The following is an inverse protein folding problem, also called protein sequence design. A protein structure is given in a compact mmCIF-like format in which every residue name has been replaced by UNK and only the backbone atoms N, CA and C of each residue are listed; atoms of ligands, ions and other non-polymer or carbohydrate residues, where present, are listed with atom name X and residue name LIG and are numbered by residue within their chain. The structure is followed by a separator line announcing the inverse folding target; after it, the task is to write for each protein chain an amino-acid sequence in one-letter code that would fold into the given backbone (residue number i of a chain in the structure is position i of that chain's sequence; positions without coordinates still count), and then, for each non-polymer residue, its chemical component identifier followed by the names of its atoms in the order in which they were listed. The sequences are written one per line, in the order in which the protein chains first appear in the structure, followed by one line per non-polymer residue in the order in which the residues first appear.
data_IF_447420206983
#
_entry.id   IF_447420206983
#
_cell.length_a   1.000
_cell.length_b   1.000
_cell.length_c   1.000
_cell.angle_alpha   90.00
_cell.angle_beta   90.00
_cell.angle_gamma   90.00
#
_symmetry.space_group_name_H-M   'P 1'
#
loop_
_entity.id
_entity.type
_entity.pdbx_description
1 polymer ?
#
# COMPACT_ATOMS: atom_id res chain seq x y z
N UNK A 1 -4.75 -14.74 -3.44
CA UNK A 1 -4.92 -13.09 -3.50
C UNK A 1 -3.19 -12.73 -3.71
N UNK A 2 -3.51 -12.15 -4.97
CA UNK A 2 -1.90 -11.29 -5.32
C UNK A 2 -2.65 -10.10 -4.75
N UNK A 3 -1.65 -9.87 -3.93
CA UNK A 3 -1.81 -7.94 -3.73
C UNK A 3 -0.46 -7.55 -4.60
N UNK A 4 -0.91 -6.28 -4.92
CA UNK A 4 0.10 -5.21 -5.39
C UNK A 4 0.67 -4.95 -4.23
N UNK A 5 2.40 -4.28 -4.22
CA UNK A 5 3.15 -3.18 -3.77
C UNK A 5 3.15 -2.74 -4.88
N UNK A 6 2.10 -1.49 -4.71
CA UNK A 6 2.30 -0.09 -6.10
C UNK A 6 3.72 0.54 -5.51
N UNK A 7 4.80 0.99 -6.34
CA UNK A 7 5.98 1.47 -5.56
C UNK A 7 5.60 2.64 -6.53
N UNK A 8 6.12 4.01 -5.47
CA UNK A 8 6.32 5.10 -6.40
C UNK A 8 7.70 5.07 -7.60
N UNK A 9 8.11 5.62 -8.34
CA UNK A 9 9.26 5.64 -9.00
C UNK A 9 10.53 5.43 -8.29
N UNK A 10 10.45 5.70 -7.48
CA UNK A 10 11.73 5.88 -6.42
C UNK A 10 11.57 4.07 -4.76
N UNK A 11 10.38 3.72 -5.01
CA UNK A 11 10.62 2.49 -4.52
C UNK A 11 10.18 2.91 -3.05
N UNK A 12 9.87 3.56 -2.41
CA UNK A 12 9.94 4.55 -1.45
C UNK A 12 7.99 4.44 -0.57
N UNK A 13 7.19 4.74 -1.33
CA UNK A 13 6.05 4.77 -1.19
C UNK A 13 4.79 3.92 -1.51
N UNK A 14 3.99 3.31 -0.95
CA UNK A 14 2.84 2.54 -1.10
C UNK A 14 1.36 3.15 -1.30
N UNK A 15 0.52 2.42 -2.07
CA UNK A 15 -0.80 3.27 -2.10
C UNK A 15 -1.40 3.02 -0.99
N UNK A 16 -0.57 2.32 -0.31
CA UNK A 16 -1.18 2.02 1.18
C UNK A 16 -1.29 3.70 1.92
N UNK A 17 -0.08 4.24 1.83
CA UNK A 17 0.32 5.84 2.16
C UNK A 17 -0.43 6.69 1.58
N UNK A 18 -1.24 6.70 0.19
CA UNK A 18 -2.78 7.42 -0.33
C UNK A 18 -3.82 8.15 0.55
N UNK A 19 -4.04 6.72 1.26
CA UNK A 19 -5.28 6.85 2.25
C UNK A 19 -6.30 6.46 0.67
N UNK A 20 -7.85 6.67 1.70
CA UNK A 20 -8.65 6.50 0.25
C UNK A 20 -8.98 6.59 -0.86
N UNK A 21 -8.61 8.23 -1.00
CA UNK A 21 -9.36 8.97 -1.77
C UNK A 21 -8.73 9.75 -3.10
N UNK A 22 -7.15 8.66 -3.62
CA UNK A 22 -6.75 8.04 -4.67
C UNK A 22 -7.76 7.48 -5.73
N UNK A 23 -8.11 8.59 -6.64
CA UNK A 23 -9.06 8.30 -7.89
C UNK A 23 -8.11 7.38 -8.61
N UNK A 24 -9.09 6.51 -9.22
CA UNK A 24 -8.25 4.69 -9.98
C UNK A 24 -8.06 5.26 -11.27
N UNK A 25 -8.28 6.43 -11.98
CA UNK A 25 -7.93 6.83 -13.39
C UNK A 25 -6.22 7.25 -13.23
N UNK A 26 -5.79 8.19 -12.33
CA UNK A 26 -4.85 8.75 -12.27
C UNK A 26 -3.96 7.54 -11.65
N UNK A 27 -4.11 6.36 -10.68
CA UNK A 27 -3.03 5.63 -10.06
C UNK A 27 -2.21 4.79 -11.37
N UNK A 28 -3.29 4.90 -12.81
CA UNK A 28 -2.93 4.32 -13.51
C UNK A 28 -1.29 4.47 -14.54
N UNK A 29 -1.62 5.71 -14.41
CA UNK A 29 -0.40 6.87 -15.40
C UNK A 29 0.40 6.97 -14.50
N UNK A 30 1.19 6.17 -13.45
CA UNK A 30 2.05 6.94 -12.27
C UNK A 30 2.97 5.90 -11.87
N UNK A 31 1.74 4.42 -11.74
CA UNK A 31 2.33 3.84 -10.88
C UNK A 31 2.67 2.33 -11.87
N UNK A 32 3.61 1.43 -11.59
CA UNK A 32 3.72 -0.07 -12.14
C UNK A 32 3.91 -0.11 -11.19
N UNK A 33 3.06 -1.57 -11.28
CA UNK A 33 2.35 -2.46 -9.96
C UNK A 33 3.57 -3.87 -9.83
N UNK A 34 4.21 -3.96 -8.68
CA UNK A 34 4.86 -5.07 -9.01
C UNK A 34 4.05 -6.34 -7.65
N UNK A 35 4.06 -7.50 -8.86
CA UNK A 35 2.92 -8.57 -8.53
C UNK A 35 3.86 -9.21 -6.89
N UNK A 36 3.09 -9.06 -6.12
CA UNK A 36 4.06 -9.52 -5.02
C UNK A 36 3.17 -11.19 -5.07
N UNK A 37 2.41 -12.03 -4.92
CA UNK A 37 1.55 -13.05 -4.73
C UNK A 37 1.58 -13.99 -5.69
N UNK A 38 0.88 -15.19 -5.73
CA UNK A 38 0.88 -16.40 -6.88
C UNK A 38 -0.60 -17.18 -7.05
N UNK A 39 -1.72 -16.01 -7.04
CA UNK A 39 -2.60 -16.77 -7.59
C UNK A 39 -3.29 -16.65 -9.29
N UNK A 40 -1.89 -16.11 -10.22
CA UNK A 40 -2.32 -15.66 -11.54
C UNK A 40 -0.79 -16.58 -11.92
N UNK A 41 -0.52 -17.53 -10.91
CA UNK A 41 0.86 -17.91 -11.39
C UNK A 41 0.60 -19.51 -12.33
N UNK A 42 0.80 -19.61 -13.88
CA UNK A 42 2.26 -19.07 -13.98
C UNK A 42 2.02 -17.92 -14.80
N UNK A 43 1.02 -17.20 -15.28
CA UNK A 43 1.21 -16.08 -16.43
C UNK A 43 1.66 -14.97 -15.93
N UNK A 44 1.21 -14.75 -14.54
CA UNK A 44 2.11 -13.80 -13.70
C UNK A 44 2.95 -14.64 -12.37
N UNK A 45 4.34 -13.85 -12.07
CA UNK A 45 5.33 -13.83 -11.09
C UNK A 45 5.57 -13.18 -10.12
N UNK A 46 5.63 -13.62 -9.68
CA UNK A 46 6.37 -12.38 -8.12
C UNK A 46 7.21 -12.03 -8.68
N UNK A 47 7.16 -10.48 -8.47
CA UNK A 47 8.29 -9.39 -9.24
C UNK A 47 8.13 -8.85 -10.57
N UNK A 48 6.72 -9.76 -11.07
CA UNK A 48 7.13 -9.49 -12.16
C UNK A 48 6.32 -7.59 -11.94
N UNK A 49 6.75 -6.65 -12.99
CA UNK A 49 6.05 -5.78 -13.02
C UNK A 49 4.46 -5.46 -14.27
N UNK A 50 3.76 -4.59 -13.76
CA UNK A 50 2.46 -4.60 -14.82
C UNK A 50 1.98 -3.57 -15.28
N UNK A 51 2.19 -3.20 -16.32
CA UNK A 51 1.48 -1.64 -16.85
C UNK A 51 0.46 -2.16 -18.12
N UNK A 52 -0.38 -0.79 -17.38
CA UNK A 52 -2.00 -1.02 -17.54
C UNK A 52 -2.55 0.39 -18.55
N UNK A 53 -3.48 -0.71 -19.56
CA UNK A 53 -3.97 0.45 -20.48
C UNK A 53 -5.59 0.64 -19.41
N UNK A 54 -6.14 1.47 -19.86
CA UNK A 54 -7.62 2.35 -19.81
C UNK A 54 -8.36 0.77 -19.07
N UNK A 55 -9.43 1.16 -18.33
CA UNK A 55 -10.40 -0.07 -18.15
C UNK A 55 -11.07 0.15 -18.74
N UNK A 56 -11.36 0.11 -20.68
CA UNK A 56 -11.97 0.35 -21.44
C UNK A 56 -11.97 -0.66 -22.42
N UNK A 57 -13.00 -1.34 -23.05
CA UNK A 57 -13.51 -2.64 -23.95
C UNK A 57 -12.27 -4.02 -23.02
N UNK A 58 -13.15 -3.99 -21.91
CA UNK A 58 -12.43 -5.74 -21.22
C UNK A 58 -12.95 -6.04 -21.78
N UNK A 59 -12.68 -7.38 -22.37
CA UNK A 59 -12.86 -8.76 -22.83
C UNK A 59 -12.73 -9.97 -22.09
N UNK A 60 -13.62 -10.97 -22.28
CA UNK A 60 -13.54 -12.29 -21.99
C UNK A 60 -11.64 -12.68 -21.98
N UNK A 61 -11.25 -13.29 -20.93
CA UNK A 61 -9.58 -13.47 -21.37
C UNK A 61 -8.40 -12.43 -20.55
N UNK A 62 -8.77 -11.07 -20.95
CA UNK A 62 -8.38 -9.87 -20.65
C UNK A 62 -7.28 -9.93 -18.98
N UNK A 63 -6.56 -9.86 -18.62
CA UNK A 63 -6.18 -9.86 -16.97
C UNK A 63 -6.62 -8.20 -16.58
N UNK A 64 -7.11 -8.14 -15.72
CA UNK A 64 -7.55 -6.52 -15.09
C UNK A 64 -6.98 -6.61 -14.04
N UNK A 65 -6.20 -5.45 -13.26
CA UNK A 65 -6.12 -4.53 -12.01
C UNK A 65 -7.42 -4.00 -11.64
N UNK A 66 -8.04 -4.69 -10.19
CA UNK A 66 -9.01 -4.04 -9.51
C UNK A 66 -9.13 -4.06 -8.14
N UNK A 67 -9.55 -3.07 -7.41
CA UNK A 67 -9.43 -2.94 -5.75
C UNK A 67 -10.05 -3.69 -4.75
N UNK A 68 -9.95 -4.21 -4.52
CA UNK A 68 -10.98 -5.02 -3.30
C UNK A 68 -10.46 -4.64 -1.44
N UNK A 69 -10.86 -3.70 -1.34
CA UNK A 69 -11.01 -2.77 -0.03
C UNK A 69 -9.12 -1.85 -0.09
N UNK A 70 -8.63 -2.48 0.70
CA UNK A 70 -7.36 -1.80 0.67
C UNK A 70 -5.85 -2.40 -0.57
N UNK A 71 -6.54 -3.11 -0.86
CA UNK A 71 -5.69 -4.70 -2.04
C UNK A 71 -6.21 -4.37 -3.47
N UNK A 72 -4.72 -4.02 -3.94
CA UNK A 72 -5.21 -4.33 -5.41
C UNK A 72 -4.95 -5.98 -6.09
N UNK A 73 -6.17 -6.49 -6.30
CA UNK A 73 -6.02 -7.75 -7.57
C UNK A 73 -6.24 -7.66 -8.89
N UNK A 74 -5.32 -8.59 -8.87
CA UNK A 74 -4.93 -8.94 -10.49
C UNK A 74 -5.40 -10.54 -10.83
N UNK A 75 -6.48 -10.60 -11.51
CA UNK A 75 -7.33 -11.74 -12.46
C UNK A 75 -7.27 -11.69 -13.37
N UNK A 76 -7.97 -13.08 -14.13
CA UNK A 76 -7.88 -12.73 -15.40
C UNK A 76 -9.59 -13.10 -15.87
N UNK A 77 -10.32 -11.96 -16.43
CA UNK A 77 -11.67 -12.01 -16.72
C UNK A 77 -12.14 -13.19 -17.30
N UNK A 78 -12.66 -13.97 -16.87
CA UNK A 78 -13.94 -14.99 -17.21
C UNK A 78 -15.03 -14.82 -18.11
N UNK A 79 -15.99 -13.99 -17.07
CA UNK A 79 -17.32 -13.67 -18.08
C UNK A 79 -17.65 -12.24 -17.36
N UNK A 80 -18.38 -11.48 -18.63
CA UNK A 80 -19.03 -10.59 -18.26
C UNK A 80 -20.31 -10.60 -17.84
N UNK A 81 -21.23 -10.04 -17.00
CA UNK A 81 -22.70 -9.83 -17.36
C UNK A 81 -23.07 -8.57 -18.17
N UNK A 82 -24.35 -8.72 -18.69
CA UNK A 82 -24.95 -7.83 -19.60
C UNK A 82 -24.99 -6.60 -18.37
N UNK A 83 -25.04 -6.26 -17.21
CA UNK A 83 -25.02 -5.30 -16.46
C UNK A 83 -23.91 -4.43 -16.31
N UNK A 84 -22.81 -5.41 -16.94
CA UNK A 84 -21.61 -4.74 -16.89
C UNK A 84 -20.38 -5.46 -15.38
N UNK A 85 -21.22 -6.07 -14.66
CA UNK A 85 -20.66 -7.05 -14.08
C UNK A 85 -19.38 -7.98 -14.43
N UNK A 86 -17.93 -8.32 -13.83
CA UNK A 86 -16.87 -9.08 -14.16
C UNK A 86 -16.33 -9.74 -12.83
N UNK A 87 -16.92 -11.27 -13.89
CA UNK A 87 -15.95 -12.38 -13.17
C UNK A 87 -15.25 -12.31 -13.24
N UNK A 88 -13.81 -12.84 -12.19
CA UNK A 88 -12.60 -13.04 -12.51
C UNK A 88 -12.59 -14.28 -11.93
N UNK A 89 -11.71 -15.01 -12.84
CA UNK A 89 -10.89 -16.53 -12.36
C UNK A 89 -8.80 -16.37 -12.03
N UNK A 90 -9.16 -17.36 -10.77
CA UNK A 90 -7.83 -17.58 -10.93
C UNK A 90 -7.45 -18.46 -11.70
N UNK A 91 -5.67 -18.64 -11.79
CA UNK A 91 -5.25 -19.47 -12.68
C UNK A 91 -5.47 -21.46 -12.38
N UNK A 92 -5.54 -21.11 -11.25
CA UNK A 92 -5.97 -22.52 -10.64
C UNK A 92 -7.64 -23.26 -10.47
N UNK A 93 -8.60 -22.09 -10.63
CA UNK A 93 -10.04 -22.56 -10.37
C UNK A 93 -10.60 -22.55 -11.72
N UNK A 94 -11.51 -23.26 -11.87
CA UNK A 94 -12.41 -23.72 -12.91
C UNK A 94 -13.85 -23.39 -12.71
N UNK A 95 -13.79 -23.04 -11.64
CA UNK A 95 -15.53 -22.22 -11.41
C UNK A 95 -15.63 -21.41 -10.18
N UNK A 96 -16.42 -20.75 -10.31
CA UNK A 96 -17.07 -19.41 -9.34
C UNK A 96 -15.90 -18.34 -8.92
N UNK A 97 -15.71 -17.57 -9.73
CA UNK A 97 -14.91 -16.17 -10.08
C UNK A 97 -15.47 -15.23 -8.99
N UNK A 98 -14.35 -14.14 -8.77
CA UNK A 98 -14.56 -13.45 -8.30
C UNK A 98 -15.17 -12.06 -8.54
N UNK A 99 -16.21 -11.40 -8.39
CA UNK A 99 -16.93 -10.63 -9.04
C UNK A 99 -17.14 -9.01 -8.56
N UNK A 100 -16.78 -8.27 -9.48
CA UNK A 100 -16.10 -7.05 -9.36
C UNK A 100 -16.75 -6.11 -10.34
N UNK A 101 -16.92 -4.86 -9.62
CA UNK A 101 -17.75 -3.70 -10.23
C UNK A 101 -17.02 -3.02 -11.28
N UNK A 102 -17.30 -2.93 -12.90
CA UNK A 102 -16.20 -1.93 -13.68
C UNK A 102 -15.64 -1.09 -12.81
N UNK A 103 -16.62 -0.14 -11.52
CA UNK A 103 -16.09 1.22 -11.25
C UNK A 103 -14.83 0.76 -10.21
N UNK A 104 -14.17 -0.40 -10.10
CA UNK A 104 -13.22 -1.02 -9.04
C UNK A 104 -12.05 -1.48 -10.09
N UNK A 105 -12.01 -1.32 -11.15
CA UNK A 105 -11.08 -1.55 -12.38
C UNK A 105 -10.59 -0.44 -12.25
N UNK A 106 -9.15 -0.78 -12.16
CA UNK A 106 -8.12 0.10 -12.42
C UNK A 106 -7.39 0.34 -13.50
N UNK A 107 -7.02 -0.59 -13.85
CA UNK A 107 -7.27 -1.09 -15.92
C UNK A 107 -6.98 -2.56 -16.03
N UNK A 108 -6.73 -1.97 -17.20
CA UNK A 108 -6.55 -3.99 -18.30
C UNK A 108 -4.95 -3.93 -18.25
N UNK A 109 -4.96 -5.25 -17.75
CA UNK A 109 -3.19 -5.21 -18.04
C UNK A 109 -2.58 -5.24 -19.40
N UNK A 110 -1.81 -4.30 -20.05
CA UNK A 110 -1.26 -3.98 -21.35
C UNK A 110 0.03 -5.21 -21.65
N UNK A 111 1.05 -5.07 -20.87
CA UNK A 111 2.19 -5.30 -20.50
C UNK A 111 2.52 -6.08 -19.38
N UNK A 112 3.13 -7.29 -19.62
CA UNK A 112 3.74 -7.79 -18.07
C UNK A 112 5.82 -8.09 -18.56
N UNK A 113 5.98 -6.63 -17.33
CA UNK A 113 7.65 -6.64 -17.56
C UNK A 113 8.40 -7.93 -16.85
N UNK A 114 9.22 -8.52 -16.90
CA UNK A 114 9.38 -9.61 -16.40
C UNK A 114 11.14 -9.81 -16.47
N UNK A 115 12.04 -9.07 -15.37
CA UNK A 115 13.39 -8.35 -15.70
C UNK A 115 13.74 -7.70 -16.78
N UNK A 116 14.06 -7.87 -17.85
CA UNK A 116 14.04 -7.12 -18.82
C UNK A 116 13.38 -7.03 -20.07
N UNK A 117 12.53 -8.58 -20.15
CA UNK A 117 11.48 -8.90 -21.03
C UNK A 117 10.12 -8.36 -21.01
N UNK A 118 9.70 -7.77 -21.83
CA UNK A 118 8.26 -7.39 -22.00
C UNK A 118 7.57 -8.37 -22.74
N UNK A 119 6.24 -9.03 -22.19
CA UNK A 119 5.39 -10.14 -22.20
C UNK A 119 3.95 -9.78 -23.06
N UNK A 120 3.47 -10.08 -23.58
CA UNK A 120 2.11 -10.03 -23.94
C UNK A 120 0.80 -11.15 -22.66
N UNK A 121 0.14 -10.28 -21.95
CA UNK A 121 -0.16 -11.04 -21.07
C UNK A 121 -1.19 -11.97 -22.29
N UNK A 122 -1.80 -11.99 -23.03
CA UNK A 122 -2.62 -13.33 -23.56
C UNK A 122 -1.54 -14.45 -24.14
N UNK A 123 -0.07 -13.85 -24.29
CA UNK A 123 0.77 -14.82 -25.53
C UNK A 123 2.31 -15.53 -24.14
N UNK A 124 1.94 -14.54 -23.18
CA UNK A 124 2.96 -14.97 -22.28
C UNK A 124 3.33 -16.64 -22.01
N UNK A 125 4.18 -17.60 -22.55
CA UNK A 125 4.04 -18.98 -22.69
C UNK A 125 4.50 -19.02 -21.10
N UNK A 126 3.63 -19.90 -21.20
CA UNK A 126 4.17 -21.22 -19.80
C UNK A 126 4.93 -21.97 -19.94
N UNK A 127 6.22 -21.57 -20.05
CA UNK A 127 7.08 -22.56 -19.85
C UNK A 127 7.53 -22.45 -18.43
N UNK A 128 7.11 -23.41 -17.68
CA UNK A 128 7.22 -24.01 -16.58
C UNK A 128 8.52 -25.11 -15.71
N UNK A 129 9.46 -24.81 -15.59
CA UNK A 129 10.73 -25.59 -15.34
C UNK A 129 10.26 -26.46 -13.94
N UNK A 130 10.71 -27.58 -14.40
CA UNK A 130 10.40 -28.59 -12.91
C UNK A 130 10.63 -28.13 -11.27
N UNK A 131 11.72 -27.29 -11.40
CA UNK A 131 12.44 -26.33 -10.32
C UNK A 131 12.07 -24.93 -10.03
N UNK A 132 11.15 -24.36 -10.97
CA UNK A 132 10.19 -23.04 -10.64
C UNK A 132 8.90 -23.77 -9.70
N UNK A 133 8.52 -24.89 -10.96
CA UNK A 133 7.38 -25.53 -10.06
C UNK A 133 7.61 -26.09 -8.00
N UNK A 134 8.69 -26.77 -8.15
CA UNK A 134 9.11 -26.98 -6.90
C UNK A 134 9.16 -25.64 -6.34
N UNK A 135 9.98 -24.39 -6.25
CA UNK A 135 10.52 -23.12 -5.86
C UNK A 135 8.95 -22.39 -5.38
N UNK A 136 7.88 -22.78 -5.97
CA UNK A 136 6.45 -22.18 -6.38
C UNK A 136 5.96 -22.79 -4.85
N UNK A 137 5.87 -24.09 -5.25
CA UNK A 137 5.28 -25.31 -4.19
C UNK A 137 6.02 -24.46 -2.96
N UNK A 138 7.00 -24.69 -2.76
CA UNK A 138 7.74 -24.68 -1.12
C UNK A 138 7.67 -22.87 -1.04
N UNK A 139 7.09 -21.56 -1.91
CA UNK A 139 7.39 -20.81 -1.18
C UNK A 139 5.34 -20.23 -0.98
N UNK A 140 4.93 -21.06 -2.01
CA UNK A 140 3.36 -21.14 -1.88
C UNK A 140 2.78 -22.02 0.14
N UNK A 141 3.69 -22.98 0.31
CA UNK A 141 3.95 -23.48 1.50
C UNK A 141 4.55 -22.50 2.51
N UNK A 142 5.12 -21.96 2.44
CA UNK A 142 6.41 -20.85 3.04
C UNK A 142 5.22 -19.42 3.46
N UNK A 143 4.60 -19.56 2.52
CA UNK A 143 3.58 -18.45 2.77
C UNK A 143 2.24 -18.74 3.40
N UNK A 144 1.85 -19.54 3.60
CA UNK A 144 0.36 -20.31 4.12
C UNK A 144 0.82 -20.57 5.67
N UNK A 145 2.41 -21.00 6.06
CA UNK A 145 2.88 -21.18 7.05
C UNK A 145 2.68 -19.70 7.91
N UNK A 146 3.41 -18.73 7.25
CA UNK A 146 3.34 -17.54 7.95
C UNK A 146 2.21 -16.93 7.91
N UNK A 147 1.36 -17.26 6.95
CA UNK A 147 -0.28 -16.91 7.42
C UNK A 147 -0.47 -17.30 8.84
N UNK A 148 0.04 -18.74 8.89
CA UNK A 148 -1.25 -19.58 10.16
C UNK A 148 -0.04 -18.98 11.52
N UNK A 149 0.97 -18.94 11.33
CA UNK A 149 2.14 -17.92 12.82
C UNK A 149 1.56 -16.77 12.48
N UNK A 150 1.17 -15.48 12.02
CA UNK A 150 0.95 -14.76 11.95
C UNK A 150 -0.76 -14.47 12.54
N UNK A 151 -1.41 -15.75 12.14
CA UNK A 151 -3.10 -15.33 13.14
C UNK A 151 -2.77 -16.10 14.58
N UNK A 152 -1.81 -16.76 14.63
CA UNK A 152 -1.15 -17.54 15.79
C UNK A 152 -0.75 -16.14 16.97
N UNK A 153 0.11 -15.60 15.99
CA UNK A 153 0.95 -14.35 16.60
C UNK A 153 0.13 -13.38 16.76
N UNK A 154 -1.27 -13.19 16.23
CA UNK A 154 -2.38 -12.24 15.94
C UNK A 154 -3.17 -12.80 17.68
N UNK A 155 -3.76 -13.28 17.79
CA UNK A 155 -4.49 -14.21 19.02
C UNK A 155 -3.29 -13.97 20.28
N UNK A 156 -2.02 -14.36 20.37
CA UNK A 156 -1.48 -13.91 21.08
C UNK A 156 -1.36 -12.42 21.66
N UNK A 157 -1.14 -11.88 20.30
CA UNK A 157 -0.49 -10.46 20.57
C UNK A 157 -2.17 -10.02 20.81
N UNK A 158 -3.10 -10.35 20.82
CA UNK A 158 -4.69 -9.78 21.77
C UNK A 158 -4.94 -9.45 22.73
N UNK A 159 -4.08 -11.30 23.57
CA UNK A 159 -4.36 -11.41 24.58
C UNK A 159 -3.41 -10.72 25.38
N UNK A 160 -2.18 -10.73 25.01
CA UNK A 160 -0.87 -9.74 25.41
C UNK A 160 -1.77 -8.12 25.44
N UNK A 161 -1.87 -7.65 24.58
CA UNK A 161 -2.24 -6.73 24.40
C UNK A 161 -3.25 -5.68 25.53
N UNK A 162 -3.67 -6.69 26.34
CA UNK A 162 -4.78 -6.07 27.25
C UNK A 162 -3.37 -6.01 28.82
N UNK A 163 -2.95 -6.40 28.77
CA UNK A 163 -1.49 -6.13 29.94
C UNK A 163 -0.86 -4.55 29.62
N UNK A 164 -0.80 -4.07 31.16
CA UNK A 164 -0.44 -2.69 31.39
C UNK A 164 1.25 -3.00 30.86
N UNK A 165 1.71 -4.29 31.23
CA UNK A 165 3.27 -4.27 30.91
C UNK A 165 3.63 -3.96 29.22
N UNK A 166 2.82 -4.40 28.76
CA UNK A 166 2.28 -5.04 26.89
C UNK A 166 2.64 -2.85 26.75
N UNK A 167 1.76 -2.60 27.22
CA UNK A 167 1.17 -1.24 26.90
C UNK A 167 2.54 -0.24 26.78
N UNK A 168 3.58 -0.47 27.96
CA UNK A 168 4.43 0.37 28.19
C UNK A 168 5.36 0.06 27.25
N UNK A 169 5.81 -1.56 27.32
CA UNK A 169 6.52 -1.78 26.13
C UNK A 169 6.39 -1.49 24.45
N UNK A 170 5.13 -1.42 24.09
CA UNK A 170 4.47 -1.01 22.79
C UNK A 170 5.05 0.72 22.68
N UNK A 171 4.62 1.64 23.72
CA UNK A 171 4.77 2.78 23.66
C UNK A 171 6.33 3.19 23.99
N UNK A 172 7.54 2.46 24.93
CA UNK A 172 8.29 2.55 24.03
C UNK A 172 9.43 2.35 23.21
N UNK A 173 8.73 0.97 22.50
CA UNK A 173 9.18 0.57 21.42
C UNK A 173 8.35 2.11 20.27
N UNK A 174 7.62 2.56 20.62
CA UNK A 174 7.16 3.84 19.49
C UNK A 174 7.77 4.90 19.69
N UNK A 175 8.00 5.42 21.05
CA UNK A 175 8.77 6.08 20.91
C UNK A 175 9.94 6.19 20.92
N UNK A 176 11.10 4.78 20.32
CA UNK A 176 12.56 4.48 20.34
C UNK A 176 12.37 4.42 18.99
N UNK A 177 11.57 4.16 18.59
CA UNK A 177 11.59 3.14 16.94
C UNK A 177 11.05 3.81 16.24
N UNK A 178 9.91 4.95 16.54
CA UNK A 178 9.11 5.31 15.27
C UNK A 178 9.93 6.41 14.60
N UNK A 179 9.55 6.45 13.29
CA UNK A 179 9.81 7.53 12.64
C UNK A 179 9.01 8.17 11.91
N UNK A 180 8.88 9.46 12.22
CA UNK A 180 7.50 10.22 11.95
C UNK A 180 8.12 11.36 10.52
N UNK A 181 7.32 11.88 9.52
CA UNK A 181 7.91 12.53 8.35
C UNK A 181 6.45 13.14 8.30
N UNK A 182 6.82 14.52 7.85
CA UNK A 182 5.54 15.51 7.10
C UNK A 182 5.79 15.56 5.86
N UNK A 183 4.63 15.56 5.01
CA UNK A 183 4.57 15.93 3.88
C UNK A 183 3.42 16.68 3.67
N UNK A 184 3.17 17.26 2.28
CA UNK A 184 1.96 18.06 1.90
C UNK A 184 1.22 17.11 0.95
N UNK A 185 0.03 16.86 0.65
CA UNK A 185 -0.45 16.79 0.19
C UNK A 185 -0.52 17.54 -0.91
N UNK A 186 -0.01 17.07 -2.44
CA UNK A 186 0.26 18.33 -3.36
C UNK A 186 -1.33 17.71 -3.93
N UNK A 187 -2.26 18.61 -3.91
CA UNK A 187 -3.38 18.27 -5.26
C UNK A 187 -2.39 19.05 -6.15
N UNK A 188 -1.84 18.10 -7.32
CA UNK A 188 -2.04 17.94 -8.39
C UNK A 188 -3.48 17.78 -8.32
N UNK A 189 -3.90 18.48 -9.98
CA UNK A 189 -5.20 18.49 -10.10
C UNK A 189 -5.93 17.44 -10.23
N UNK A 190 -5.75 16.37 -10.23
CA UNK A 190 -6.03 14.64 -10.37
C UNK A 190 -5.15 13.75 -9.68
N UNK A 191 -4.25 14.24 -8.92
CA UNK A 191 -3.59 13.63 -7.85
C UNK A 191 -3.32 13.87 -6.12
N UNK A 192 -3.28 13.30 -5.95
CA UNK A 192 -2.44 13.81 -4.30
C UNK A 192 -1.50 12.43 -3.87
N UNK A 193 -0.21 13.54 -4.15
CA UNK A 193 1.19 13.40 -4.69
C UNK A 193 1.85 13.86 -3.14
N UNK A 194 2.21 12.79 -2.59
CA UNK A 194 2.89 13.32 -1.18
C UNK A 194 4.33 13.57 -1.18
N UNK A 195 4.42 14.50 -0.61
CA UNK A 195 6.49 14.75 -1.17
C UNK A 195 6.57 14.90 0.52
N UNK A 196 7.03 13.72 1.09
CA UNK A 196 7.74 13.63 2.84
C UNK A 196 9.11 14.10 2.87
N UNK A 197 9.35 14.80 3.81
CA UNK A 197 10.41 15.01 4.89
C UNK A 197 10.34 14.42 6.48
N UNK A 198 11.53 13.93 6.25
CA UNK A 198 11.36 13.12 7.85
C UNK A 198 11.62 14.32 8.86
N UNK A 199 10.66 14.19 9.82
CA UNK A 199 10.57 15.11 11.30
C UNK A 199 11.39 14.17 12.38
N UNK A 200 12.82 15.41 12.36
CA UNK A 200 14.11 15.02 13.38
C UNK A 200 13.19 14.64 14.79
N UNK A 201 13.48 13.66 15.47
CA UNK A 201 13.67 13.45 17.10
C UNK A 201 13.11 14.53 17.81
N UNK A 202 12.54 14.91 18.54
CA UNK A 202 12.71 16.21 19.54
C UNK A 202 13.36 15.96 20.16
N UNK A 203 14.69 16.85 20.76
CA UNK A 203 15.48 16.54 21.73
C UNK A 203 17.53 17.08 20.73
N UNK A 204 17.24 17.01 19.29
CA UNK A 204 18.58 17.05 19.22
C UNK A 204 18.71 18.73 18.35
N UNK A 205 19.13 19.31 18.99
CA UNK A 205 19.07 20.70 18.68
C UNK A 205 19.84 20.81 17.30
N UNK A 206 20.35 20.16 16.97
CA UNK A 206 21.50 20.84 15.36
C UNK A 206 20.25 20.47 14.08
N UNK A 207 19.35 19.78 14.45
CA UNK A 207 18.28 19.68 13.62
C UNK A 207 17.21 20.24 13.38
N UNK A 208 16.72 21.59 14.21
CA UNK A 208 15.85 22.05 13.92
C UNK A 208 15.55 23.34 12.71
N UNK A 209 16.98 23.51 12.04
CA UNK A 209 17.35 24.12 10.87
C UNK A 209 16.82 23.60 9.89
N UNK A 210 17.57 22.32 9.81
CA UNK A 210 17.27 21.48 8.11
C UNK A 210 15.36 21.34 8.30
N UNK A 211 14.55 20.89 9.66
CA UNK A 211 13.39 20.97 9.63
C UNK A 211 12.39 22.01 8.99
N UNK A 212 12.90 23.48 9.41
CA UNK A 212 12.70 24.42 9.17
C UNK A 212 12.70 25.20 7.97
N UNK A 213 13.48 24.73 7.33
CA UNK A 213 14.50 24.89 6.02
C UNK A 213 13.54 23.39 4.64
N UNK A 214 12.83 22.60 5.61
CA UNK A 214 11.89 21.70 4.74
C UNK A 214 10.44 22.26 4.97
N UNK A 215 10.20 22.56 5.67
CA UNK A 215 9.14 22.90 5.98
C UNK A 215 8.12 24.01 5.15
N UNK A 216 9.48 24.85 4.68
CA UNK A 216 9.23 26.19 4.23
C UNK A 216 9.00 26.03 2.56
N UNK A 217 9.32 24.72 2.10
CA UNK A 217 9.00 24.24 1.10
C UNK A 217 7.88 23.22 0.81
N UNK A 218 7.03 23.16 1.47
CA UNK A 218 5.79 22.46 1.74
C UNK A 218 4.42 23.18 1.52
N UNK A 219 3.52 23.33 0.98
CA UNK A 219 2.77 23.90 0.56
C UNK A 219 1.63 23.68 1.74
N UNK A 220 1.79 24.66 3.51
CA UNK A 220 0.92 25.15 4.52
C UNK A 220 -0.45 24.59 4.44
N UNK A 221 -0.87 24.43 3.35
CA UNK A 221 -2.66 24.30 2.96
C UNK A 221 -2.90 22.69 3.06
N UNK A 222 -1.68 21.95 3.01
CA UNK A 222 -2.04 20.40 2.72
C UNK A 222 -0.96 19.40 3.73
N UNK A 223 -0.49 20.19 5.22
CA UNK A 223 0.19 19.20 5.62
C UNK A 223 -0.22 17.45 6.38
N UNK A 224 0.07 16.84 6.46
CA UNK A 224 0.05 15.40 6.46
C UNK A 224 1.36 15.00 7.25
N UNK A 225 1.05 14.16 8.56
CA UNK A 225 1.92 13.33 9.92
C UNK A 225 2.05 12.39 9.34
N UNK A 226 2.92 11.45 8.87
CA UNK A 226 3.15 9.81 8.86
C UNK A 226 4.22 9.43 9.79
N UNK A 227 3.37 8.41 11.00
CA UNK A 227 4.06 7.72 11.67
C UNK A 227 4.83 6.21 10.77
N UNK A 228 5.64 6.33 10.74
CA UNK A 228 5.95 4.88 10.23
C UNK A 228 7.01 3.98 11.49
N UNK A 229 6.17 2.76 11.76
CA UNK A 229 7.04 1.59 12.42
C UNK A 229 7.78 0.24 12.25
N UNK A 230 8.60 -0.03 11.49
CA UNK A 230 9.56 -0.57 10.87
C UNK A 230 9.30 -0.93 9.37
N UNK A 231 9.03 0.07 9.01
CA UNK A 231 9.20 0.51 7.61
C UNK A 231 7.81 0.59 7.17
N UNK A 232 6.54 0.76 7.77
CA UNK A 232 5.53 0.11 8.12
C UNK A 232 4.37 1.65 8.46
N UNK A 233 3.81 1.99 7.35
CA UNK A 233 2.44 3.43 8.18
C UNK A 233 1.73 2.44 9.07
N UNK A 234 2.05 3.03 10.14
CA UNK A 234 1.68 3.14 11.80
C UNK A 234 0.22 4.01 11.75
N UNK A 235 0.42 5.44 11.56
CA UNK A 235 -0.81 6.36 11.85
C UNK A 235 -0.10 7.49 10.39
N UNK A 236 -1.62 8.15 10.17
CA UNK A 236 -1.19 9.07 9.27
C UNK A 236 -2.36 10.51 9.62
N UNK A 237 -2.04 11.82 10.52
CA UNK A 237 -2.65 12.70 10.87
C UNK A 237 -2.59 13.81 9.49
N UNK A 238 -3.64 14.14 9.30
CA UNK A 238 -4.38 15.13 8.30
C UNK A 238 -4.33 16.50 9.10
N UNK A 239 -2.99 17.56 9.20
CA UNK A 239 -3.07 18.56 9.73
C UNK A 239 -4.29 19.65 9.72
N UNK A 240 -5.07 19.40 8.79
CA UNK A 240 -6.06 20.45 8.11
C UNK A 240 -7.92 20.08 8.71
N UNK A 241 -7.76 18.94 8.91
CA UNK A 241 -8.70 18.32 9.01
C UNK A 241 -8.64 17.68 10.11
N UNK A 242 -8.12 17.85 10.49
CA UNK A 242 -7.51 16.88 12.14
C UNK A 242 -8.00 15.53 12.18
N UNK A 243 -8.10 14.50 10.92
CA UNK A 243 -8.30 13.07 10.64
C UNK A 243 -7.26 12.63 11.39
N UNK A 244 -7.08 11.86 11.86
CA UNK A 244 -6.36 10.89 12.43
C UNK A 244 -6.57 9.22 11.78
N UNK A 245 -5.84 8.58 11.13
CA UNK A 245 -6.05 7.25 10.72
C UNK A 245 -4.67 6.46 11.51
N UNK A 246 -4.99 5.39 12.13
CA UNK A 246 -4.11 5.04 13.11
C UNK A 246 -4.73 3.40 12.34
N UNK A 247 -3.27 2.82 12.49
CA UNK A 247 -3.33 1.29 11.88
C UNK A 247 -3.86 0.31 12.86
N UNK A 248 -5.01 -0.69 12.34
CA UNK A 248 -6.07 -1.22 13.75
C UNK A 248 -5.17 -1.66 14.79
N UNK A 249 -4.35 -2.37 14.38
CA UNK A 249 -3.28 -3.13 15.22
C UNK A 249 -3.04 -1.77 16.45
N UNK A 250 -2.34 -1.01 15.61
CA UNK A 250 -2.60 -0.05 16.97
C UNK A 250 -2.77 0.49 17.76
N UNK A 251 -4.08 0.75 17.47
CA UNK A 251 -5.08 1.73 18.20
C UNK A 251 -5.02 1.95 19.68
N UNK A 252 -5.31 1.99 20.87
CA UNK A 252 -5.36 2.34 21.51
C UNK A 252 -3.68 1.90 22.62
N UNK A 253 -2.92 2.12 21.65
CA UNK A 253 -1.59 1.90 22.33
C UNK A 253 -0.69 3.17 22.84
N UNK A 254 -1.02 4.10 22.21
CA UNK A 254 -1.02 5.52 22.36
C UNK A 254 -0.17 6.77 21.68
N UNK A 255 -0.22 5.63 20.17
CA UNK A 255 0.50 6.67 19.35
C UNK A 255 -0.65 7.70 18.70
N UNK A 256 -2.02 7.55 18.59
CA UNK A 256 -2.78 8.38 19.00
C UNK A 256 -2.19 9.88 19.06
N UNK A 257 -2.12 9.43 20.73
CA UNK A 257 -1.86 10.72 21.66
C UNK A 257 -0.27 11.58 21.15
N UNK A 258 0.21 10.85 20.82
CA UNK A 258 2.30 11.39 20.36
C UNK A 258 1.96 11.97 18.88
N UNK A 259 0.93 11.29 17.73
CA UNK A 259 0.87 12.02 16.77
C UNK A 259 -0.05 13.10 16.86
N UNK A 260 -0.94 12.82 17.82
CA UNK A 260 -1.84 14.35 17.99
C UNK A 260 -1.08 15.37 18.94
N UNK A 261 -0.06 15.31 19.43
CA UNK A 261 0.64 16.37 19.94
C UNK A 261 1.62 16.55 19.08
N UNK A 262 2.69 15.73 18.49
CA UNK A 262 3.67 16.74 17.46
C UNK A 262 2.60 17.39 16.49
N UNK A 263 1.76 17.02 15.82
CA UNK A 263 0.70 17.59 15.18
C UNK A 263 0.60 18.78 15.45
N UNK A 264 0.17 19.02 17.00
CA UNK A 264 -0.18 20.72 17.51
C UNK A 264 1.29 21.17 17.59
N UNK A 265 2.21 20.68 18.27
CA UNK A 265 3.80 21.53 18.55
C UNK A 265 4.11 21.80 17.25
N UNK A 266 3.93 21.34 16.27
CA UNK A 266 4.29 21.12 14.24
C UNK A 266 3.75 22.59 14.24
N UNK A 267 2.15 22.41 14.60
CA UNK A 267 1.19 23.82 14.32
C UNK A 267 1.24 25.01 15.05
N UNK A 268 1.71 24.64 16.17
CA UNK A 268 2.21 25.79 16.96
C UNK A 268 3.52 26.51 16.12
N UNK A 269 4.39 25.83 15.77
CA UNK A 269 5.89 25.99 15.20
C UNK A 269 5.33 26.95 13.86
N UNK A 270 4.54 26.06 13.31
CA UNK A 270 4.37 26.91 12.01
C UNK A 270 3.74 28.18 11.95
N UNK A 271 2.76 28.72 13.20
CA UNK A 271 1.70 29.86 13.02
C UNK A 271 2.93 30.74 14.05
N UNK A 272 3.91 30.76 14.73
CA UNK A 272 4.67 31.25 15.38
C UNK A 272 5.55 32.03 14.13
N UNK A 273 6.02 31.38 12.89
CA UNK A 273 6.95 32.16 11.65
C UNK A 273 6.22 33.19 10.51
N UNK A 274 4.64 32.89 10.44
CA UNK A 274 3.71 33.85 10.25
C UNK A 274 4.01 34.73 10.84
#
# INVERSE_FOLDING_TARGET
MIIFESLDLDGKFSIKDMGPHATENSIRDIFIFEITGWSMYPVLRKGDRVELDPAQDISPRDLILYREGEAFICHRVAILDENGGIYTRTEHTAAGGDFVQKKDVVGKVKTIVRGKSRLDPQTAQIRIDFFEKVRVCGAIHFERMRRRAGEIFFMIFRAVKKSALFREIVLWMIKNWAKFFIGSSIKLNLLRGYRFVAVPRVGTERRKEDFKTSAKMLDVHNLVLVARLAGRCAATFEMNSEQLWVHPNLEKLGIEEMILQMGRTLRAEIAGQT
#
